data_IF_512509909164
#
_entry.id   IF_512509909164
#
_cell.length_a   1.000
_cell.length_b   1.000
_cell.length_c   1.000
_cell.angle_alpha   90.00
_cell.angle_beta   90.00
_cell.angle_gamma   90.00
#
_symmetry.space_group_name_H-M   'P 1'
#
loop_
_entity.id
_entity.type
_entity.pdbx_description
1 polymer ?
#
# COMPACT_ATOMS: atom_id res chain seq x y z
N UNK A 1 -6.64 -8.33 -14.69
CA UNK A 1 -6.04 -7.56 -13.94
C UNK A 1 -7.06 -7.61 -12.18
N UNK A 2 -8.20 -7.43 -12.14
CA UNK A 2 -8.90 -7.30 -11.36
C UNK A 2 -9.06 -8.48 -10.33
N UNK A 3 -8.75 -10.18 -11.27
CA UNK A 3 -8.68 -11.40 -10.52
C UNK A 3 -7.59 -11.65 -10.38
N UNK A 4 -6.32 -11.18 -10.53
CA UNK A 4 -5.29 -11.12 -10.51
C UNK A 4 -4.59 -10.22 -9.10
N UNK A 5 -5.00 -9.51 -8.94
CA UNK A 5 -4.71 -8.09 -7.78
C UNK A 5 -5.67 -8.86 -6.66
N UNK A 6 -6.67 -9.31 -7.27
CA UNK A 6 -7.30 -9.88 -6.07
C UNK A 6 -6.59 -11.28 -5.17
N UNK A 7 -6.11 -12.40 -6.54
CA UNK A 7 -5.34 -13.06 -5.70
C UNK A 7 -4.18 -12.34 -5.00
N UNK A 8 -3.10 -11.28 -5.66
CA UNK A 8 -1.87 -11.09 -5.14
C UNK A 8 -2.45 -10.00 -2.96
N UNK A 9 -3.83 -9.91 -3.39
CA UNK A 9 -3.69 -9.35 -1.79
C UNK A 9 -4.48 -10.76 -1.20
N UNK A 10 -4.57 -11.65 -1.34
CA UNK A 10 -4.39 -12.62 -0.31
C UNK A 10 -2.85 -13.23 0.11
N UNK A 11 -1.84 -13.11 -1.20
CA UNK A 11 -0.24 -13.79 -1.09
C UNK A 11 0.36 -12.61 -0.20
N UNK A 12 0.31 -11.42 -0.96
CA UNK A 12 0.86 -10.41 -0.29
C UNK A 12 1.13 -10.13 1.41
N UNK A 13 2.62 -10.04 1.63
CA UNK A 13 3.06 -9.82 2.99
C UNK A 13 3.89 -8.80 2.99
N UNK A 14 3.98 -8.31 4.13
CA UNK A 14 5.32 -7.52 4.03
C UNK A 14 6.77 -8.82 4.48
N UNK A 15 7.87 -8.42 3.32
CA UNK A 15 9.17 -8.85 2.86
C UNK A 15 10.19 -8.08 3.43
N UNK A 16 10.81 -8.34 4.49
CA UNK A 16 11.88 -7.64 5.01
C UNK A 16 13.39 -8.03 4.62
N UNK A 17 13.41 -9.26 4.49
CA UNK A 17 14.52 -9.83 3.42
C UNK A 17 14.85 -10.05 2.01
N UNK A 18 15.12 -8.90 1.33
CA UNK A 18 15.95 -9.21 0.16
C UNK A 18 16.85 -9.53 -0.38
N UNK A 19 16.77 -10.65 -1.60
CA UNK A 19 18.04 -11.78 -1.87
C UNK A 19 18.98 -10.64 -2.56
N UNK A 20 18.69 -9.39 -3.02
CA UNK A 20 19.58 -8.87 -3.46
C UNK A 20 20.02 -8.95 -5.12
N UNK A 21 18.91 -9.56 -5.61
CA UNK A 21 18.69 -9.17 -7.37
C UNK A 21 18.45 -8.24 -7.36
N UNK A 22 18.67 -7.62 -8.71
CA UNK A 22 18.25 -6.70 -9.10
C UNK A 22 17.33 -6.93 -9.93
N UNK A 23 16.30 -5.80 -10.37
CA UNK A 23 15.26 -6.01 -11.12
C UNK A 23 15.56 -6.07 -12.46
N UNK A 24 14.68 -6.73 -13.03
CA UNK A 24 15.16 -6.99 -14.95
C UNK A 24 14.95 -5.74 -15.30
N UNK A 25 14.86 -5.41 -16.95
CA UNK A 25 14.20 -3.85 -16.89
C UNK A 25 12.70 -4.53 -17.85
N UNK A 26 12.32 -6.16 -17.66
CA UNK A 26 11.25 -6.01 -18.08
C UNK A 26 10.06 -5.42 -16.72
N UNK A 27 10.61 -6.17 -15.74
CA UNK A 27 10.23 -5.42 -14.51
C UNK A 27 10.22 -4.16 -13.96
N UNK A 28 11.03 -3.61 -14.30
CA UNK A 28 11.59 -2.14 -14.16
C UNK A 28 10.24 -1.48 -14.93
N UNK A 29 10.07 -1.87 -16.19
CA UNK A 29 9.40 -1.26 -17.22
C UNK A 29 7.95 -1.80 -17.36
N UNK A 30 7.84 -2.64 -16.65
CA UNK A 30 6.43 -2.77 -16.18
C UNK A 30 5.91 -1.92 -14.76
N UNK A 31 6.87 -2.33 -14.01
CA UNK A 31 6.45 -1.15 -12.88
C UNK A 31 6.23 0.37 -12.81
N UNK A 32 7.15 0.72 -13.86
CA UNK A 32 7.29 1.95 -14.30
C UNK A 32 5.63 2.32 -14.84
N UNK A 33 5.66 1.73 -15.54
CA UNK A 33 4.44 1.77 -16.87
C UNK A 33 3.13 2.04 -15.73
N UNK A 34 3.11 1.20 -14.51
CA UNK A 34 2.03 1.59 -13.28
C UNK A 34 2.24 2.24 -12.83
N UNK A 35 3.15 2.43 -12.13
CA UNK A 35 3.37 4.47 -11.62
C UNK A 35 2.95 5.49 -12.64
N UNK A 36 3.57 5.40 -13.61
CA UNK A 36 2.99 6.54 -14.74
C UNK A 36 1.19 6.77 -14.95
N UNK A 37 0.53 5.28 -15.16
CA UNK A 37 -0.67 5.20 -15.03
C UNK A 37 -1.14 6.45 -13.88
N UNK A 38 -0.63 5.75 -12.54
CA UNK A 38 -1.66 5.81 -11.12
C UNK A 38 -0.93 7.27 -11.13
N UNK A 39 0.26 7.96 -11.24
CA UNK A 39 0.46 9.13 -11.42
C UNK A 39 -0.03 10.24 -12.91
N UNK A 40 -0.54 9.70 -13.79
CA UNK A 40 -1.92 10.81 -14.56
C UNK A 40 -3.02 10.78 -13.83
N UNK A 41 -3.53 8.97 -12.96
CA UNK A 41 -4.69 9.51 -12.76
C UNK A 41 -5.08 9.85 -11.37
N UNK A 42 -3.97 10.10 -10.40
CA UNK A 42 -4.48 10.94 -9.32
C UNK A 42 -3.55 12.22 -9.14
N UNK A 43 -3.00 12.56 -9.99
CA UNK A 43 -2.01 13.78 -10.18
C UNK A 43 -1.26 13.93 -9.30
N UNK A 44 -0.39 12.48 -9.40
CA UNK A 44 0.64 12.44 -8.30
C UNK A 44 2.07 12.44 -8.86
N UNK A 45 3.64 12.36 -7.84
CA UNK A 45 4.41 12.34 -8.29
C UNK A 45 5.46 11.00 -7.99
N UNK A 46 4.98 9.68 -7.84
CA UNK A 46 5.25 8.69 -7.41
C UNK A 46 6.70 8.63 -8.22
N UNK A 47 7.38 7.77 -7.68
CA UNK A 47 8.87 7.47 -8.36
C UNK A 47 9.51 5.71 -8.52
N UNK A 48 9.32 5.51 -9.15
CA UNK A 48 10.45 4.35 -9.06
C UNK A 48 12.14 4.11 -8.79
N UNK A 49 12.36 4.20 -7.99
CA UNK A 49 14.22 4.97 -8.10
C UNK A 49 14.66 3.48 -7.90
N UNK A 50 16.16 2.95 -8.78
CA UNK A 50 17.19 2.39 -8.31
C UNK A 50 18.42 3.19 -8.09
N UNK A 51 19.14 2.56 -7.10
CA UNK A 51 20.61 2.93 -6.34
C UNK A 51 20.98 1.86 -5.85
N UNK A 52 22.11 2.63 -5.60
CA UNK A 52 22.82 1.52 -4.97
C UNK A 52 23.17 1.80 -3.45
N UNK A 53 23.02 3.47 -3.38
CA UNK A 53 22.79 3.48 -2.09
C UNK A 53 21.23 3.47 -1.21
N UNK A 54 21.40 2.51 -0.16
CA UNK A 54 20.22 2.34 0.04
C UNK A 54 19.61 3.39 1.28
N UNK A 55 18.20 3.46 0.40
CA UNK A 55 17.55 4.83 1.32
C UNK A 55 16.70 4.49 2.66
N UNK A 56 17.27 3.20 3.35
CA UNK A 56 17.05 3.23 4.67
C UNK A 56 17.98 4.47 6.11
N UNK A 57 17.17 5.01 7.45
CA UNK A 57 17.90 5.11 8.08
C UNK A 57 18.66 4.09 8.89
N UNK A 58 19.07 4.57 9.64
CA UNK A 58 19.90 3.40 10.83
C UNK A 58 18.86 2.29 11.34
N UNK A 59 17.99 2.71 12.09
CA UNK A 59 16.69 2.22 12.49
C UNK A 59 16.52 0.82 11.27
N UNK A 60 15.87 1.48 9.73
CA UNK A 60 15.37 1.18 8.91
C UNK A 60 16.69 -0.34 8.73
N UNK A 61 17.66 0.01 8.24
CA UNK A 61 18.90 -1.33 8.07
C UNK A 61 19.07 -2.18 9.25
N UNK A 62 18.60 -1.78 10.72
CA UNK A 62 18.62 -2.74 12.03
C UNK A 62 17.46 -3.43 11.86
N UNK A 63 15.98 -3.01 11.50
CA UNK A 63 15.23 -4.03 11.41
C UNK A 63 14.75 -5.03 9.67
N UNK A 64 16.12 -4.70 9.03
CA UNK A 64 15.89 -5.67 7.94
C UNK A 64 17.50 -6.26 8.46
N UNK A 65 17.37 -7.66 8.65
CA UNK A 65 18.02 -8.89 8.98
C UNK A 65 18.56 -9.11 7.46
N UNK A 66 19.20 -8.56 6.87
CA UNK A 66 19.61 -9.40 5.32
C UNK A 66 19.56 -7.91 4.48
N UNK A 67 20.41 -8.34 3.25
CA UNK A 67 20.81 -7.28 2.05
C UNK A 67 20.05 -6.16 1.78
N UNK A 68 20.56 -5.57 0.48
CA UNK A 68 20.26 -4.27 0.23
C UNK A 68 18.79 -4.03 -0.39
N UNK A 69 18.46 -2.79 -0.09
CA UNK A 69 17.09 -2.76 -1.07
C UNK A 69 17.62 -1.88 -2.38
N UNK A 70 17.83 -2.34 -3.29
CA UNK A 70 17.97 -1.21 -4.35
C UNK A 70 17.00 -0.45 -5.35
N UNK A 71 15.50 -1.43 -5.51
CA UNK A 71 14.52 -0.63 -5.83
C UNK A 71 13.55 -0.08 -4.82
N UNK A 72 12.97 1.03 -5.26
CA UNK A 72 11.86 1.22 -4.53
C UNK A 72 11.03 2.78 -4.85
N UNK A 73 9.82 2.54 -4.46
CA UNK A 73 8.90 3.57 -4.97
C UNK A 73 9.04 4.80 -3.90
N UNK A 74 9.12 5.79 -4.41
CA UNK A 74 8.81 7.01 -3.33
C UNK A 74 7.50 7.29 -3.42
N UNK A 75 7.01 7.10 -2.64
CA UNK A 75 5.62 8.16 -2.64
C UNK A 75 5.21 9.85 -2.12
N UNK A 76 5.16 10.62 -3.71
CA UNK A 76 5.11 11.68 -3.27
C UNK A 76 4.45 12.92 -4.16
N UNK A 77 3.56 13.20 -3.77
CA UNK A 77 2.74 14.54 -4.45
C UNK A 77 3.05 15.93 -4.29
N UNK A 78 2.08 16.76 -4.46
CA UNK A 78 1.83 18.26 -3.97
C UNK A 78 1.52 18.49 -2.71
N UNK A 79 1.54 19.23 -1.60
CA UNK A 79 1.31 19.34 -0.89
C UNK A 79 -0.54 19.22 -0.77
N UNK A 80 -1.56 18.59 -1.14
CA UNK A 80 -2.92 18.91 -0.44
C UNK A 80 -3.56 17.82 0.59
N UNK A 81 -4.67 18.07 0.78
CA UNK A 81 -5.51 17.68 2.20
C UNK A 81 -5.45 16.24 1.77
N UNK A 82 -5.54 15.73 0.73
CA UNK A 82 -5.97 14.36 0.30
C UNK A 82 -5.14 13.92 0.25
N UNK A 83 -3.66 13.92 -0.03
CA UNK A 83 -2.45 13.78 -0.71
C UNK A 83 -2.14 12.35 0.27
N UNK A 84 -2.17 12.49 1.57
CA UNK A 84 -1.62 11.18 2.17
C UNK A 84 -2.94 9.75 1.83
N UNK A 85 -4.00 10.19 1.68
CA UNK A 85 -4.85 9.28 1.46
C UNK A 85 -4.53 8.73 -0.03
N UNK A 86 -4.57 9.43 -1.18
CA UNK A 86 -4.23 9.51 -2.57
C UNK A 86 -3.20 8.76 -2.56
N UNK A 87 -1.58 9.12 -1.89
CA UNK A 87 -0.75 7.94 -2.02
C UNK A 87 -1.22 6.73 -1.17
N UNK A 88 -1.68 6.48 0.05
CA UNK A 88 -2.14 5.34 0.41
C UNK A 88 -2.62 4.06 -0.69
N UNK A 89 -3.53 4.97 -1.34
CA UNK A 89 -4.43 4.19 -2.51
C UNK A 89 -3.37 3.91 -3.50
N UNK A 90 -2.60 4.89 -3.96
CA UNK A 90 -1.80 4.71 -4.96
C UNK A 90 -0.74 3.35 -4.31
N UNK A 91 0.01 3.71 -3.74
CA UNK A 91 0.87 2.85 -2.98
C UNK A 91 0.38 1.21 -2.91
N UNK A 92 -0.97 0.84 -2.46
CA UNK A 92 -1.39 -0.25 -1.93
C UNK A 92 -1.40 -0.69 -3.44
N UNK A 93 -2.17 -0.30 -4.63
CA UNK A 93 -2.39 -0.68 -5.55
C UNK A 93 -0.69 -1.36 -6.43
N UNK A 94 0.49 -0.74 -5.99
CA UNK A 94 1.77 -0.50 -6.54
C UNK A 94 2.17 -2.23 -5.99
N UNK A 95 1.73 -1.96 -4.41
CA UNK A 95 2.03 -3.20 -3.83
C UNK A 95 1.60 -4.46 -4.12
N UNK A 96 0.15 -4.59 -4.71
CA UNK A 96 -0.46 -5.31 -5.06
C UNK A 96 0.17 -5.59 -6.56
N UNK A 97 0.49 -4.90 -7.54
CA UNK A 97 0.43 -4.95 -8.80
C UNK A 97 2.09 -5.47 -8.90
N UNK A 98 3.16 -5.28 -7.76
CA UNK A 98 4.25 -6.12 -7.69
C UNK A 98 4.13 -7.63 -7.16
N UNK A 99 3.08 -7.56 -6.38
CA UNK A 99 2.94 -9.26 -6.07
C UNK A 99 2.46 -10.07 -7.05
N UNK A 100 1.59 -9.10 -7.97
CA UNK A 100 1.46 -10.28 -9.37
C UNK A 100 2.11 -10.25 -10.41
N UNK A 101 3.58 -9.93 -10.07
CA UNK A 101 4.24 -9.45 -10.92
C UNK A 101 5.52 -10.78 -10.23
N UNK A 102 5.00 -11.11 -9.08
CA UNK A 102 6.23 -11.95 -8.61
C UNK A 102 7.24 -11.44 -8.05
N UNK A 103 6.81 -10.13 -7.09
CA UNK A 103 8.25 -8.98 -6.44
C UNK A 103 7.46 -9.08 -5.33
N UNK A 104 8.07 -8.66 -3.89
CA UNK A 104 8.09 -8.75 -2.64
C UNK A 104 7.89 -7.18 -2.69
N UNK A 105 7.13 -6.86 -1.36
CA UNK A 105 7.73 -5.84 -1.00
C UNK A 105 7.34 -5.22 0.71
N UNK A 106 7.52 -3.80 1.04
CA UNK A 106 8.11 -3.50 2.16
C UNK A 106 7.52 -2.24 2.50
N UNK A 107 6.90 -1.90 3.19
CA UNK A 107 6.50 -0.44 3.23
C UNK A 107 7.02 0.45 4.25
N UNK A 108 7.51 1.38 4.02
CA UNK A 108 8.16 2.23 5.38
C UNK A 108 7.76 3.86 5.08
N UNK A 109 7.45 3.81 6.46
CA UNK A 109 7.08 5.49 6.64
C UNK A 109 7.57 6.15 7.33
N UNK A 110 8.27 5.86 8.69
CA UNK A 110 9.01 5.92 9.35
C UNK A 110 10.84 5.83 9.40
N UNK A 111 11.13 4.62 8.84
CA UNK A 111 12.14 4.04 8.86
C UNK A 111 13.31 3.79 7.46
N UNK A 112 13.05 5.20 6.45
CA UNK A 112 14.04 6.07 5.54
C UNK A 112 14.70 6.97 6.00
N UNK A 113 15.79 7.52 5.50
CA UNK A 113 16.27 8.31 5.03
C UNK A 113 15.94 9.97 4.45
N UNK A 114 14.87 10.11 5.05
CA UNK A 114 14.38 11.60 4.48
C UNK A 114 15.23 12.78 3.92
N UNK A 115 16.12 12.87 4.22
CA UNK A 115 16.96 13.97 3.74
C UNK A 115 18.12 13.01 2.55
N UNK A 116 17.92 12.37 2.13
CA UNK A 116 18.46 11.57 0.69
C UNK A 116 17.56 11.50 0.21
N UNK A 117 16.18 10.45 0.40
CA UNK A 117 15.19 10.87 -0.63
C UNK A 117 15.04 12.22 -1.03
N UNK A 118 14.80 13.33 -0.18
CA UNK A 118 13.86 14.45 -0.53
C UNK A 118 14.91 15.18 -1.51
N UNK A 119 16.15 14.56 -2.03
CA UNK A 119 17.12 15.18 -2.78
C UNK A 119 16.49 14.30 -4.45
N UNK A 120 15.84 13.15 -3.93
CA UNK A 120 15.53 12.38 -5.52
C UNK A 120 14.32 13.13 -5.56
N UNK A 121 13.51 13.41 -4.94
CA UNK A 121 12.24 13.83 -5.39
C UNK A 121 11.56 14.99 -5.24
N UNK A 122 12.35 16.71 -6.12
CA UNK A 122 12.72 17.74 -5.16
C UNK A 122 10.99 18.19 -5.61
N UNK A 123 10.96 19.22 -4.53
CA UNK A 123 9.99 20.48 -4.64
C UNK A 123 8.40 19.44 -4.02
N UNK A 124 8.26 18.30 -3.94
CA UNK A 124 6.94 17.34 -3.56
C UNK A 124 7.25 17.03 -1.97
N UNK A 125 6.14 17.00 -1.42
CA UNK A 125 5.67 16.35 -0.30
C UNK A 125 5.97 14.70 -0.36
N UNK A 126 6.89 14.25 0.46
CA UNK A 126 7.04 12.87 0.18
C UNK A 126 6.48 11.90 1.61
N UNK A 127 5.71 11.47 1.69
CA UNK A 127 4.46 10.39 2.47
C UNK A 127 5.56 9.47 3.30
N UNK A 128 5.95 8.23 2.41
CA UNK A 128 6.36 6.97 2.84
C UNK A 128 7.31 6.40 1.30
N UNK A 129 8.07 5.93 1.70
CA UNK A 129 8.81 4.99 0.65
C UNK A 129 8.46 3.11 0.83
N UNK A 130 8.34 2.48 -0.80
CA UNK A 130 8.06 1.12 -0.45
C UNK A 130 9.07 0.22 -1.21
N UNK A 131 9.67 -0.17 -0.56
CA UNK A 131 10.93 -1.43 -0.92
C UNK A 131 10.41 -2.60 -2.15
N UNK A 132 10.31 -2.82 -3.16
CA UNK A 132 10.04 -3.52 -4.12
C UNK A 132 11.61 -4.78 -4.53
N UNK A 133 11.25 -5.76 -5.21
CA UNK A 133 12.54 -6.62 -5.14
C UNK A 133 11.95 -7.90 -5.40
N UNK A 134 13.41 -8.73 -5.37
CA UNK A 134 12.87 -10.15 -4.84
C UNK A 134 13.69 -10.81 -3.48
N UNK A 135 12.08 -11.13 -2.51
CA UNK A 135 12.21 -12.12 -1.26
C UNK A 135 12.84 -13.27 -1.38
N UNK A 136 13.69 -13.30 -0.32
CA UNK A 136 14.26 -14.52 0.21
C UNK A 136 13.27 -14.97 0.97
N UNK A 137 12.02 -14.79 1.01
CA UNK A 137 10.75 -16.04 1.46
C UNK A 137 9.82 -14.33 1.33
N UNK A 138 8.61 -15.05 1.41
CA UNK A 138 6.99 -14.06 1.09
C UNK A 138 6.39 -13.84 2.36
N UNK A 139 7.13 -13.72 3.32
CA UNK A 139 7.16 -13.35 4.37
C UNK A 139 6.14 -13.71 5.43
N UNK A 140 4.90 -13.57 6.39
CA UNK A 140 3.95 -14.03 6.48
C UNK A 140 2.72 -13.49 7.16
N UNK A 141 1.57 -13.65 6.65
CA UNK A 141 0.11 -13.40 7.11
C UNK A 141 0.28 -12.67 8.46
N UNK A 142 -0.24 -11.56 8.83
CA UNK A 142 -0.56 -10.54 9.69
C UNK A 142 -1.42 -10.90 11.04
N UNK A 143 -1.56 -11.13 12.24
CA UNK A 143 -2.25 -11.34 12.40
C UNK A 143 -3.73 -10.46 12.62
N UNK A 144 -5.70 -10.05 11.89
CA UNK A 144 -6.46 -9.72 11.88
C UNK A 144 -7.20 -9.40 12.78
N UNK A 145 -7.94 -8.15 13.02
CA UNK A 145 -9.19 -8.28 13.69
C UNK A 145 -10.25 -9.43 13.03
N UNK A 146 -11.42 -9.32 13.84
CA UNK A 146 -12.39 -9.75 13.50
C UNK A 146 -13.44 -8.26 12.32
N UNK A 147 -14.47 -9.30 11.53
CA UNK A 147 -15.53 -8.81 10.83
C UNK A 147 -15.95 -7.40 11.89
N UNK A 148 -16.76 -7.84 13.27
CA UNK A 148 -16.86 -7.85 13.68
C UNK A 148 -16.70 -5.95 14.93
N UNK A 149 -15.17 -6.32 14.66
CA UNK A 149 -14.65 -5.35 15.35
C UNK A 149 -14.42 -4.01 14.41
N UNK A 150 -14.25 -4.36 12.99
CA UNK A 150 -14.15 -3.20 12.37
C UNK A 150 -15.19 -2.55 11.24
N UNK A 151 -16.29 -3.45 10.99
CA UNK A 151 -17.60 -2.72 10.64
C UNK A 151 -19.04 -3.17 11.33
N UNK A 152 -19.86 -2.48 10.66
CA UNK A 152 -21.17 -2.21 11.06
C UNK A 152 -21.92 -2.22 9.61
N UNK A 153 -23.52 -2.83 9.61
CA UNK A 153 -24.14 -2.31 8.31
C UNK A 153 -25.35 -2.73 9.12
N UNK A 154 -26.41 -1.74 8.44
CA UNK A 154 -27.80 -1.55 8.61
C UNK A 154 -28.37 -2.40 7.96
N UNK A 155 -29.26 -3.35 8.88
CA UNK A 155 -29.91 -4.19 8.26
C UNK A 155 -29.06 -5.86 7.93
N UNK A 156 -29.27 -6.38 6.68
CA UNK A 156 -28.96 -7.36 6.17
C UNK A 156 -27.42 -7.27 5.56
N UNK A 157 -26.28 -7.29 5.61
CA UNK A 157 -25.10 -6.78 5.02
C UNK A 157 -25.11 -7.89 3.03
N UNK A 158 -24.99 -6.72 2.61
CA UNK A 158 -24.97 -7.94 1.01
C UNK A 158 -23.56 -8.49 1.08
N UNK A 159 -23.34 -9.61 -0.01
CA UNK A 159 -22.19 -10.35 0.03
C UNK A 159 -21.40 -8.97 -0.23
N UNK A 160 -21.59 -8.55 -1.09
CA UNK A 160 -20.25 -7.03 -1.75
C UNK A 160 -19.91 -6.60 -0.68
N UNK A 161 -20.54 -6.37 0.43
CA UNK A 161 -19.98 -5.84 1.85
C UNK A 161 -18.75 -6.20 2.43
N UNK A 162 -19.91 -7.65 2.69
CA UNK A 162 -18.74 -8.54 3.59
C UNK A 162 -17.69 -9.32 2.41
N UNK A 163 -17.43 -9.15 1.50
CA UNK A 163 -15.88 -9.35 0.84
C UNK A 163 -15.39 -8.38 0.87
N UNK A 164 -15.97 -6.88 0.87
CA UNK A 164 -15.09 -5.59 0.79
C UNK A 164 -14.52 -5.68 2.31
N UNK A 165 -15.06 -5.94 3.14
CA UNK A 165 -14.53 -5.95 4.56
C UNK A 165 -13.43 -7.30 4.74
N UNK A 166 -13.69 -8.11 3.82
CA UNK A 166 -12.80 -9.44 3.84
C UNK A 166 -11.32 -8.75 3.18
N UNK A 167 -11.53 -7.96 2.10
CA UNK A 167 -10.56 -7.60 1.74
C UNK A 167 -9.97 -6.54 2.43
N UNK A 168 -10.84 -5.36 3.05
CA UNK A 168 -9.75 -4.61 4.21
C UNK A 168 -9.39 -5.23 5.64
N UNK A 169 -9.34 -6.15 5.54
CA UNK A 169 -8.96 -6.76 6.84
C UNK A 169 -7.37 -7.36 6.48
N UNK A 170 -7.16 -7.76 4.97
CA UNK A 170 -6.06 -7.99 4.49
C UNK A 170 -5.08 -6.61 3.94
N UNK A 171 -5.72 -5.44 4.20
CA UNK A 171 -4.86 -4.20 3.98
C UNK A 171 -3.82 -4.19 5.20
N UNK A 172 -2.25 -3.66 4.86
CA UNK A 172 -1.39 -3.51 5.36
C UNK A 172 -1.89 -2.25 6.48
N UNK A 173 -1.40 -1.86 7.54
CA UNK A 173 -1.45 -0.91 8.19
C UNK A 173 -0.34 -0.35 8.94
N UNK A 174 -0.39 0.80 9.83
CA UNK A 174 1.17 1.30 10.25
C UNK A 174 1.10 0.29 11.26
N UNK A 175 1.92 -0.69 11.94
CA UNK A 175 2.60 -1.54 12.82
C UNK A 175 1.26 -2.80 12.92
N UNK A 176 0.29 -2.95 12.38
CA UNK A 176 -1.00 -3.52 11.92
C UNK A 176 -1.63 -3.49 13.33
N UNK A 177 -1.78 -1.88 12.76
CA UNK A 177 -3.14 -1.48 13.69
C UNK A 177 -4.61 -1.69 13.85
N UNK A 178 -4.85 -1.85 11.94
CA UNK A 178 -6.24 -2.04 11.46
C UNK A 178 -7.24 -1.51 12.55
N UNK A 179 -6.74 0.43 12.82
CA UNK A 179 -7.64 1.36 13.57
C UNK A 179 -8.94 2.28 12.48
N UNK A 180 -9.65 1.45 11.80
CA UNK A 180 -10.70 1.64 10.74
C UNK A 180 -11.95 0.78 11.47
N UNK A 181 -13.30 1.83 10.56
CA UNK A 181 -14.18 1.33 11.29
C UNK A 181 -14.77 1.47 9.63
N UNK A 182 -15.57 0.46 9.16
CA UNK A 182 -16.40 0.39 7.63
C UNK A 182 -17.80 0.65 8.33
N UNK A 183 -18.53 1.81 7.80
CA UNK A 183 -20.14 1.13 8.42
C UNK A 183 -20.94 1.59 6.58
N UNK A 184 -21.45 0.77 6.75
CA UNK A 184 -22.65 0.79 5.60
C UNK A 184 -24.11 0.59 5.42
N UNK A 185 -25.06 1.49 4.50
CA UNK A 185 -26.61 1.17 4.51
C UNK A 185 -26.77 1.55 3.30
N UNK A 186 -27.53 0.83 2.61
CA UNK A 186 -27.73 0.68 1.39
C UNK A 186 -26.80 0.47 0.74
N UNK A 187 -26.77 1.21 -0.26
CA UNK A 187 -25.43 1.43 -1.44
C UNK A 187 -24.39 2.51 -0.25
N UNK A 188 -24.83 3.23 0.46
CA UNK A 188 -23.53 3.79 1.12
C UNK A 188 -22.45 3.26 2.17
N UNK A 189 -21.01 3.79 1.43
CA UNK A 189 -20.46 3.11 2.76
C UNK A 189 -19.40 4.14 3.57
N UNK A 190 -19.43 4.26 4.97
CA UNK A 190 -18.57 5.60 5.34
C UNK A 190 -17.16 4.41 6.20
N UNK A 191 -16.38 4.89 5.51
CA UNK A 191 -14.85 4.65 6.30
C UNK A 191 -14.68 5.50 7.49
N UNK A 192 -13.92 5.36 8.77
CA UNK A 192 -13.49 6.34 9.46
C UNK A 192 -11.97 5.58 9.94
N UNK A 193 -11.04 6.31 10.03
CA UNK A 193 -10.10 5.59 11.14
C UNK A 193 -9.24 6.82 12.06
N UNK A 194 -8.85 5.81 13.07
CA UNK A 194 -8.53 6.68 14.31
C UNK A 194 -7.39 7.54 13.77
N UNK A 195 -7.78 9.07 14.01
CA UNK A 195 -6.54 10.08 13.85
C UNK A 195 -5.04 9.59 14.59
N UNK A 196 -4.06 9.84 13.67
CA UNK A 196 -2.60 9.81 14.07
C UNK A 196 -1.67 9.61 12.75
N UNK A 197 -0.33 10.23 12.95
CA UNK A 197 0.43 10.50 11.80
C UNK A 197 0.12 9.37 10.78
N UNK A 198 -0.30 8.09 10.65
CA UNK A 198 -0.34 7.37 9.43
C UNK A 198 -1.35 7.09 8.86
N UNK A 199 -2.88 8.26 9.60
CA UNK A 199 -4.25 8.34 9.67
C UNK A 199 -5.02 7.89 8.00
N UNK A 200 -3.92 9.07 7.36
CA UNK A 200 -4.21 9.51 5.82
C UNK A 200 -3.84 8.33 4.74
N UNK A 201 -2.09 7.50 5.03
CA UNK A 201 -2.23 6.56 4.34
C UNK A 201 -3.04 5.61 4.36
N UNK A 202 -3.53 5.10 5.56
CA UNK A 202 -3.88 3.84 6.46
C UNK A 202 -4.97 3.79 5.47
N UNK A 203 -5.94 4.95 5.49
CA UNK A 203 -7.46 5.22 4.71
C UNK A 203 -7.27 4.91 3.40
N UNK A 204 -6.53 5.38 2.87
CA UNK A 204 -6.18 5.37 1.21
C UNK A 204 -6.27 3.78 0.89
N UNK A 205 -5.08 2.96 1.75
CA UNK A 205 -4.85 1.89 1.59
C UNK A 205 -6.15 0.90 1.91
N UNK A 206 -6.67 1.25 2.78
CA UNK A 206 -8.19 0.46 3.14
C UNK A 206 -9.31 0.46 1.95
N UNK A 207 -9.31 1.37 1.51
CA UNK A 207 -10.06 1.87 0.57
C UNK A 207 -10.08 1.45 -0.85
N UNK A 208 -8.71 1.41 -0.94
CA UNK A 208 -8.09 0.26 -2.38
C UNK A 208 -8.69 -1.44 -1.93
N UNK A 209 -8.75 -1.59 -1.07
CA UNK A 209 -8.19 -3.06 -0.74
C UNK A 209 -10.07 -3.40 -0.63
N UNK A 210 -11.11 -2.83 0.30
CA UNK A 210 -12.47 -2.17 0.64
C UNK A 210 -12.55 -2.57 -1.06
N UNK A 211 -12.47 -1.74 -2.08
CA UNK A 211 -13.30 -1.26 -3.16
C UNK A 211 -12.85 -2.54 -4.32
N UNK A 212 -11.64 -3.07 -4.18
CA UNK A 212 -11.44 -4.44 -5.00
C UNK A 212 -11.90 -5.52 -4.79
N UNK A 213 -12.76 -5.87 -3.28
CA UNK A 213 -13.50 -6.43 -2.54
C UNK A 213 -14.75 -6.18 -2.75
N UNK A 214 -15.20 -5.68 -2.79
CA UNK A 214 -16.40 -5.17 -2.81
C UNK A 214 -17.04 -4.87 -4.27
N UNK A 215 -16.21 -4.44 -5.04
CA UNK A 215 -16.42 -3.98 -6.87
C UNK A 215 -17.19 -2.74 -6.32
N UNK A 216 -16.58 -1.57 -7.17
CA UNK A 216 -16.74 0.31 -7.41
C UNK A 216 -18.14 -0.03 -7.77
N UNK A 217 -18.40 -0.77 -8.07
CA UNK A 217 -19.89 -0.77 -9.05
C UNK A 217 -21.07 -0.69 -8.13
N UNK A 218 -20.87 -1.75 -6.60
CA UNK A 218 -21.90 -1.78 -5.88
C UNK A 218 -22.08 -0.62 -5.07
N UNK A 219 -21.49 -0.12 -4.76
CA UNK A 219 -21.53 1.21 -3.27
C UNK A 219 -20.82 2.46 -3.93
N UNK A 220 -21.51 3.26 -2.92
CA UNK A 220 -21.12 5.26 -3.12
C UNK A 220 -19.93 5.18 -1.57
N UNK A 221 -18.77 5.40 -1.11
CA UNK A 221 -18.02 6.19 -0.18
C UNK A 221 -19.01 7.37 0.14
N UNK A 222 -19.70 7.81 1.75
CA UNK A 222 -20.07 8.66 1.88
C UNK A 222 -19.46 9.75 3.01
#
# INVERSE_FOLDING_TARGET
MTEQMGQAMKERHTVRQFDGTPLTDEEKSTLQTRVDELNKTYDLAIALIESEKSPLSFLGKTLMSGKEVHSYFVLAGEDRTDIDEQLGYAGSDLCLYAQANGLNTWWMAGTFNRGYVKGLVQGKKIVSIIAVGHGKNQGVPHKSKTKEQVSSYEGEAPEWFNKGIEAALLAPTAINMQAFTIKGKGNKVTLTYKSGPMSGIDKGIIKHHFELGAGKENFEWA
#
